data_IF_248936494034
#
_entry.id   IF_248936494034
#
_cell.length_a   1.000
_cell.length_b   1.000
_cell.length_c   1.000
_cell.angle_alpha   90.00
_cell.angle_beta   90.00
_cell.angle_gamma   90.00
#
_symmetry.space_group_name_H-M   'P 1'
#
loop_
_entity.id
_entity.type
_entity.pdbx_description
1 polymer ?
#
# COMPACT_ATOMS: atom_id res chain seq x y z
N UNK A 1 6.85 2.25 -55.69
CA UNK A 1 7.57 2.46 -54.63
C UNK A 1 7.77 4.34 -55.26
N UNK A 2 6.26 5.25 -55.66
CA UNK A 2 6.80 6.33 -55.78
C UNK A 2 5.73 7.26 -55.49
N UNK A 3 4.54 7.74 -54.67
CA UNK A 3 3.92 8.83 -54.65
C UNK A 3 3.42 9.62 -53.30
N UNK A 4 4.41 9.45 -52.33
CA UNK A 4 4.25 9.83 -50.72
C UNK A 4 5.20 11.34 -51.11
N UNK A 5 6.03 11.78 -52.00
CA UNK A 5 7.25 13.05 -51.68
C UNK A 5 6.04 14.60 -51.77
N UNK A 6 4.87 14.52 -52.30
CA UNK A 6 4.65 16.10 -52.18
C UNK A 6 4.04 16.80 -51.50
N UNK A 7 3.21 16.23 -50.49
CA UNK A 7 2.73 16.39 -48.98
C UNK A 7 3.48 17.15 -48.07
N UNK A 8 5.27 17.17 -47.84
CA UNK A 8 5.52 17.44 -47.14
C UNK A 8 6.41 18.70 -47.33
N UNK A 9 6.25 19.38 -48.24
CA UNK A 9 6.95 20.30 -48.78
C UNK A 9 5.56 21.42 -49.03
N UNK A 10 4.45 21.40 -48.45
CA UNK A 10 3.55 22.26 -48.15
C UNK A 10 3.19 22.88 -47.17
N UNK A 11 3.68 21.99 -46.02
CA UNK A 11 4.11 22.30 -44.51
C UNK A 11 4.69 23.19 -44.15
N UNK A 12 6.11 22.80 -44.81
CA UNK A 12 7.16 23.95 -44.46
C UNK A 12 7.17 24.91 -45.10
N UNK A 13 6.75 26.01 -46.36
CA UNK A 13 6.22 26.80 -46.54
C UNK A 13 5.00 27.93 -46.16
N UNK A 14 4.50 27.03 -45.33
CA UNK A 14 3.46 27.79 -44.32
C UNK A 14 3.86 28.20 -42.79
N UNK A 15 5.46 27.63 -42.20
CA UNK A 15 6.12 28.29 -40.83
C UNK A 15 6.79 29.22 -41.39
N UNK A 16 7.75 29.42 -42.88
CA UNK A 16 8.17 30.51 -42.63
C UNK A 16 7.54 31.72 -43.10
N UNK A 17 6.16 31.82 -43.11
CA UNK A 17 5.54 33.02 -43.05
C UNK A 17 5.26 34.06 -41.71
N UNK A 18 5.69 33.93 -40.72
CA UNK A 18 4.48 34.19 -40.11
C UNK A 18 6.03 34.62 -38.57
N UNK A 19 7.35 35.48 -39.18
CA UNK A 19 8.19 35.88 -38.20
C UNK A 19 8.50 36.76 -38.75
N UNK A 20 8.09 38.39 -39.02
CA UNK A 20 8.32 39.59 -38.93
C UNK A 20 7.23 40.88 -38.67
N UNK A 21 7.48 41.15 -37.59
CA UNK A 21 6.44 42.69 -36.88
C UNK A 21 6.94 42.85 -35.54
N UNK A 22 8.27 43.19 -35.59
CA UNK A 22 8.63 43.65 -34.34
C UNK A 22 8.66 45.13 -34.27
N UNK A 23 7.54 46.21 -33.27
CA UNK A 23 7.34 47.42 -33.50
C UNK A 23 7.54 47.89 -32.03
N UNK A 24 8.89 48.60 -31.19
CA UNK A 24 9.58 48.60 -30.66
C UNK A 24 8.66 50.14 -30.27
N UNK A 25 7.87 50.67 -29.61
CA UNK A 25 7.98 52.17 -28.79
C UNK A 25 7.75 52.02 -27.47
N UNK A 26 8.47 52.54 -26.79
CA UNK A 26 8.85 53.09 -25.66
C UNK A 26 8.56 54.41 -25.33
N UNK A 27 7.73 54.68 -24.26
CA UNK A 27 7.43 55.85 -23.41
C UNK A 27 6.74 55.91 -22.01
N UNK A 28 6.81 57.16 -21.22
CA UNK A 28 6.92 56.68 -20.10
C UNK A 28 6.63 56.89 -18.82
N UNK A 29 6.98 56.20 -17.63
CA UNK A 29 6.20 55.85 -16.39
C UNK A 29 6.18 57.29 -15.80
N UNK A 30 4.90 58.13 -15.38
CA UNK A 30 4.99 58.69 -13.71
C UNK A 30 3.69 58.01 -13.20
N UNK A 31 3.81 58.19 -11.92
CA UNK A 31 2.93 57.62 -11.06
C UNK A 31 1.27 58.89 -10.52
N UNK A 32 0.53 58.41 -10.39
CA UNK A 32 -0.67 58.43 -9.37
C UNK A 32 -2.09 58.49 -9.28
N UNK A 33 -2.63 57.91 -8.26
CA UNK A 33 -4.16 57.76 -7.51
C UNK A 33 -5.43 58.22 -8.16
N UNK A 34 -6.00 57.19 -8.12
CA UNK A 34 -7.42 57.10 -7.28
C UNK A 34 -8.27 56.20 -7.51
N UNK A 35 -8.91 55.69 -6.68
CA UNK A 35 -10.20 55.02 -6.37
C UNK A 35 -10.97 54.79 -7.63
N UNK A 36 -11.66 53.37 -7.63
CA UNK A 36 -13.09 53.13 -8.15
C UNK A 36 -13.26 51.75 -7.82
N UNK A 37 -14.24 51.53 -7.09
CA UNK A 37 -14.33 50.21 -6.52
C UNK A 37 -14.46 48.51 -6.94
N UNK A 38 -13.72 47.90 -5.63
CA UNK A 38 -13.75 46.35 -6.04
C UNK A 38 -14.91 45.75 -5.67
N UNK A 39 -15.99 45.75 -6.92
CA UNK A 39 -16.68 44.24 -6.56
C UNK A 39 -16.16 43.00 -6.20
N UNK A 40 -16.82 42.59 -5.16
CA UNK A 40 -15.95 41.72 -4.63
C UNK A 40 -16.73 40.16 -5.86
N UNK A 41 -16.10 39.51 -6.51
CA UNK A 41 -16.01 38.52 -7.41
C UNK A 41 -15.93 37.60 -6.24
N UNK A 42 -16.55 37.10 -5.75
CA UNK A 42 -16.25 35.42 -4.93
C UNK A 42 -15.59 34.55 -6.00
N UNK A 43 -14.54 34.18 -5.59
CA UNK A 43 -14.03 32.94 -6.55
C UNK A 43 -14.20 31.38 -6.07
N UNK A 44 -14.85 30.53 -6.88
CA UNK A 44 -15.25 29.90 -6.08
C UNK A 44 -14.05 29.23 -5.29
N UNK A 45 -13.59 29.12 -4.80
CA UNK A 45 -12.88 28.17 -3.87
C UNK A 45 -12.80 26.93 -4.11
N UNK A 46 -12.42 26.27 -5.57
CA UNK A 46 -11.79 24.86 -6.34
C UNK A 46 -11.23 23.65 -4.84
N UNK A 47 -12.51 23.33 -4.56
CA UNK A 47 -12.03 22.41 -3.06
C UNK A 47 -10.61 21.83 -3.51
N UNK A 48 -9.68 21.94 -2.85
CA UNK A 48 -8.80 21.23 -2.49
C UNK A 48 -9.43 19.70 -2.85
N UNK A 49 -8.80 18.92 -4.28
CA UNK A 49 -9.46 17.49 -4.57
C UNK A 49 -8.51 16.67 -3.30
N UNK A 50 -9.12 16.41 -2.58
CA UNK A 50 -8.72 15.55 -1.52
C UNK A 50 -7.70 14.38 -2.88
N UNK A 51 -6.25 13.74 -2.76
CA UNK A 51 -6.57 12.89 -3.43
C UNK A 51 -7.00 11.51 -2.70
N UNK A 52 -8.76 11.35 -3.18
CA UNK A 52 -9.81 10.98 -3.03
C UNK A 52 -8.25 9.30 -3.79
N UNK A 53 -8.23 8.27 -2.27
CA UNK A 53 -7.46 7.08 -2.64
C UNK A 53 -8.36 6.55 -4.13
N UNK A 54 -8.29 6.14 -4.92
CA UNK A 54 -8.86 5.40 -6.09
C UNK A 54 -9.97 4.82 -5.62
N UNK A 55 -10.94 4.98 -6.34
CA UNK A 55 -12.24 4.38 -6.08
C UNK A 55 -12.41 2.95 -6.66
N UNK A 56 -12.45 2.01 -6.21
CA UNK A 56 -12.99 0.56 -7.20
C UNK A 56 -13.08 0.99 -8.47
N UNK A 57 -14.14 1.54 -8.99
CA UNK A 57 -14.75 2.15 -10.08
C UNK A 57 -13.56 2.51 -11.22
N UNK A 58 -12.91 3.33 -10.47
CA UNK A 58 -11.61 4.30 -11.02
C UNK A 58 -10.38 3.26 -11.48
N UNK A 59 -9.93 2.53 -10.37
CA UNK A 59 -9.11 1.24 -10.46
C UNK A 59 -9.33 0.54 -10.92
N UNK A 60 -10.49 -0.35 -11.33
CA UNK A 60 -11.07 -1.08 -12.66
C UNK A 60 -10.89 -0.19 -13.97
N UNK A 61 -11.21 0.96 -14.14
CA UNK A 61 -11.33 1.68 -15.24
C UNK A 61 -9.63 1.88 -15.71
N UNK A 62 -8.87 2.49 -14.82
CA UNK A 62 -7.00 2.14 -14.88
C UNK A 62 -6.96 0.90 -15.54
N UNK A 63 -7.13 -0.16 -15.25
CA UNK A 63 -6.36 -1.91 -15.39
C UNK A 63 -7.13 -1.69 -17.15
N UNK A 64 -7.97 -1.81 -17.21
CA UNK A 64 -8.59 -1.71 -18.52
C UNK A 64 -8.06 -1.06 -19.45
N UNK A 65 -7.91 0.44 -19.46
CA UNK A 65 -7.13 1.54 -20.18
C UNK A 65 -5.74 0.52 -20.27
N UNK A 66 -4.83 0.20 -19.22
CA UNK A 66 -3.67 0.02 -19.08
C UNK A 66 -3.50 -1.80 -20.06
N UNK A 67 -4.68 -2.47 -20.04
CA UNK A 67 -4.77 -3.56 -20.88
C UNK A 67 -5.12 -3.03 -22.47
N UNK A 68 -5.81 -2.16 -22.67
CA UNK A 68 -6.14 -1.70 -23.88
C UNK A 68 -4.78 -1.68 -24.20
N UNK A 69 -3.36 -0.32 -24.10
CA UNK A 69 -2.31 0.01 -24.13
C UNK A 69 -1.29 -1.72 -24.22
N UNK A 70 -1.30 -2.18 -23.22
CA UNK A 70 -0.59 -3.33 -23.69
C UNK A 70 -1.24 -4.25 -24.46
N UNK A 71 -2.38 -5.24 -24.38
CA UNK A 71 -2.93 -5.75 -25.47
C UNK A 71 -4.09 -5.43 -26.82
N UNK A 72 -3.49 -4.29 -27.14
CA UNK A 72 -4.65 -3.31 -28.42
C UNK A 72 -5.56 -4.44 -29.10
N UNK A 73 -4.35 -5.28 -29.95
CA UNK A 73 -5.40 -6.23 -30.61
C UNK A 73 -6.21 -7.13 -30.29
N UNK A 74 -5.63 -7.90 -29.56
CA UNK A 74 -6.21 -8.84 -28.30
C UNK A 74 -7.73 -8.43 -27.74
N UNK A 75 -7.33 -7.02 -27.02
CA UNK A 75 -8.66 -5.96 -26.04
C UNK A 75 -9.08 -5.94 -27.37
N UNK A 76 -9.30 -5.54 -28.48
CA UNK A 76 -10.49 -5.11 -29.29
C UNK A 76 -11.17 -6.02 -30.01
N UNK A 77 -10.62 -7.26 -30.05
CA UNK A 77 -11.11 -8.51 -30.68
C UNK A 77 -12.27 -9.12 -29.52
N UNK A 78 -11.49 -8.99 -27.69
CA UNK A 78 -12.50 -9.25 -26.44
C UNK A 78 -13.23 -8.99 -26.52
N UNK A 79 -13.34 -7.25 -26.81
CA UNK A 79 -14.60 -6.39 -26.33
C UNK A 79 -14.68 -5.28 -27.48
N UNK A 80 -15.17 -6.17 -28.53
CA UNK A 80 -15.66 -5.13 -30.03
C UNK A 80 -16.69 -4.16 -28.96
N UNK A 81 -17.58 -4.26 -28.35
CA UNK A 81 -18.59 -3.34 -28.42
C UNK A 81 -18.85 -2.66 -27.16
N UNK A 82 -19.09 -1.63 -26.93
CA UNK A 82 -19.16 -1.15 -25.95
C UNK A 82 -20.20 -1.56 -24.54
N UNK A 83 -21.31 -1.86 -25.01
CA UNK A 83 -21.84 -3.42 -24.22
C UNK A 83 -21.03 -3.99 -22.93
N UNK A 84 -20.58 -4.82 -24.35
CA UNK A 84 -19.88 -5.90 -23.67
C UNK A 84 -18.17 -5.66 -22.79
N UNK A 85 -17.85 -4.39 -23.20
CA UNK A 85 -17.26 -3.81 -22.54
C UNK A 85 -17.45 -3.42 -20.90
N UNK A 86 -18.38 -3.07 -20.63
CA UNK A 86 -19.60 -2.43 -19.78
C UNK A 86 -19.41 -3.68 -18.86
N UNK A 87 -20.13 -4.76 -19.96
CA UNK A 87 -20.44 -5.68 -19.12
C UNK A 87 -19.63 -6.25 -17.92
N UNK A 88 -18.11 -6.55 -19.05
CA UNK A 88 -17.11 -7.08 -18.17
C UNK A 88 -16.29 -6.03 -17.38
N UNK A 89 -16.46 -4.81 -17.10
CA UNK A 89 -15.97 -4.11 -15.91
C UNK A 89 -17.17 -4.38 -14.82
N UNK A 90 -17.97 -4.28 -14.76
CA UNK A 90 -19.07 -4.30 -13.96
C UNK A 90 -18.90 -6.15 -13.35
N UNK A 91 -18.22 -7.39 -14.08
CA UNK A 91 -18.19 -8.46 -13.29
C UNK A 91 -16.70 -8.51 -12.87
N UNK A 92 -15.99 -7.28 -13.38
CA UNK A 92 -14.09 -7.07 -12.46
C UNK A 92 -14.57 -6.75 -11.38
N UNK A 93 -15.62 -5.52 -11.29
CA UNK A 93 -15.69 -4.56 -10.21
C UNK A 93 -16.41 -5.57 -9.17
N UNK A 94 -17.33 -6.35 -9.25
CA UNK A 94 -17.70 -7.28 -8.32
C UNK A 94 -16.70 -8.32 -8.08
N UNK A 95 -16.31 -9.00 -8.67
CA UNK A 95 -15.39 -9.78 -8.51
C UNK A 95 -14.11 -9.53 -7.72
N UNK A 96 -13.61 -8.33 -7.86
CA UNK A 96 -12.16 -7.40 -7.03
C UNK A 96 -13.01 -6.75 -5.74
N UNK A 97 -14.15 -6.63 -5.56
CA UNK A 97 -14.57 -5.58 -4.81
C UNK A 97 -14.11 -5.99 -3.39
N UNK A 98 -13.44 -6.71 -3.23
CA UNK A 98 -12.72 -7.42 -1.78
C UNK A 98 -11.55 -6.96 -1.48
N UNK A 99 -10.78 -6.64 -2.83
CA UNK A 99 -9.51 -5.89 -2.75
C UNK A 99 -9.39 -4.23 -2.67
N UNK A 100 -8.20 -4.27 -2.22
CA UNK A 100 -7.79 -2.67 -2.26
C UNK A 100 -8.08 -1.62 -3.38
N UNK A 101 -8.23 -0.92 -3.84
CA UNK A 101 -8.17 -0.58 -5.33
C UNK A 101 -6.55 -0.25 -5.62
N UNK A 102 -5.25 0.39 -4.82
CA UNK A 102 -4.34 0.44 -4.97
C UNK A 102 -3.42 -1.09 -5.33
N UNK A 103 -3.55 -1.97 -4.72
CA UNK A 103 -3.88 -3.49 -4.78
C UNK A 103 -4.36 -4.45 -6.51
N UNK A 104 -5.42 -4.10 -6.32
CA UNK A 104 -5.65 -4.38 -8.04
C UNK A 104 -5.17 -3.23 -9.36
N UNK A 105 -4.77 -2.24 -8.81
CA UNK A 105 -3.84 -1.75 -9.98
C UNK A 105 -2.16 -1.97 -10.04
N UNK A 106 -1.43 -2.47 -8.91
CA UNK A 106 -0.48 -2.93 -9.02
C UNK A 106 -0.22 -4.23 -9.71
N UNK A 107 -1.47 -5.59 -8.84
CA UNK A 107 -1.65 -6.33 -9.62
C UNK A 107 -1.79 -6.63 -11.18
N UNK A 108 -2.51 -6.22 -11.62
CA UNK A 108 -2.64 -5.87 -13.13
C UNK A 108 -1.35 -5.31 -13.98
N UNK A 109 -0.40 -4.46 -13.19
CA UNK A 109 0.60 -3.90 -13.78
C UNK A 109 1.45 -5.23 -13.67
N UNK A 110 1.68 -5.83 -12.54
CA UNK A 110 2.38 -7.59 -12.36
C UNK A 110 1.84 -8.25 -13.30
N UNK A 111 0.72 -8.73 -13.65
CA UNK A 111 0.26 -9.44 -14.65
C UNK A 111 1.09 -9.10 -15.91
N UNK A 112 0.78 -7.93 -16.46
CA UNK A 112 1.36 -7.30 -17.58
C UNK A 112 2.29 -7.00 -17.78
N UNK A 113 3.11 -7.82 -17.00
CA UNK A 113 4.78 -7.62 -16.55
C UNK A 113 5.28 -9.17 -17.31
N UNK A 114 4.32 -10.03 -17.09
CA UNK A 114 4.54 -11.16 -17.12
C UNK A 114 3.79 -12.59 -17.73
N UNK A 115 2.92 -11.74 -18.57
CA UNK A 115 1.89 -12.59 -19.44
C UNK A 115 1.93 -11.96 -20.99
N UNK A 116 2.35 -12.57 -22.10
CA UNK A 116 2.84 -11.90 -23.50
C UNK A 116 0.68 -11.72 -23.94
N UNK A 117 -0.08 -12.14 -23.41
CA UNK A 117 -2.26 -12.33 -23.98
C UNK A 117 -2.57 -11.90 -22.14
N UNK A 118 -3.68 -11.22 -23.28
CA UNK A 118 -5.02 -9.90 -22.90
C UNK A 118 -5.21 -11.32 -21.02
N UNK A 119 -4.87 -11.12 -20.03
CA UNK A 119 -4.96 -11.96 -19.01
C UNK A 119 -6.29 -11.93 -18.82
N UNK A 120 -6.79 -13.29 -18.14
CA UNK A 120 -8.16 -13.60 -17.16
C UNK A 120 -8.14 -12.89 -16.12
N UNK A 121 -9.20 -12.58 -15.58
CA UNK A 121 -9.91 -12.33 -14.42
C UNK A 121 -9.29 -12.82 -13.06
N UNK A 122 -9.44 -14.29 -13.53
CA UNK A 122 -8.74 -15.24 -12.61
C UNK A 122 -6.50 -14.83 -12.57
N UNK A 123 -5.79 -14.38 -13.05
CA UNK A 123 -4.65 -14.26 -13.52
C UNK A 123 -4.54 -13.32 -12.68
N UNK A 124 -5.69 -12.23 -12.40
CA UNK A 124 -5.33 -10.56 -12.43
C UNK A 124 -5.37 -10.89 -10.06
N UNK A 125 -6.69 -11.77 -10.00
CA UNK A 125 -7.30 -12.27 -8.75
C UNK A 125 -5.89 -13.02 -7.95
N UNK A 126 -5.28 -13.92 -8.74
CA UNK A 126 -4.29 -14.44 -8.21
C UNK A 126 -3.11 -13.71 -7.74
N UNK A 127 -2.64 -12.59 -8.92
CA UNK A 127 -1.59 -11.62 -8.45
C UNK A 127 -2.11 -10.61 -7.39
N UNK A 128 -3.24 -10.17 -7.38
CA UNK A 128 -3.56 -9.82 -5.96
C UNK A 128 -3.44 -10.45 -4.71
N UNK A 129 -3.98 -11.95 -4.62
CA UNK A 129 -3.11 -12.65 -4.19
C UNK A 129 -1.86 -13.09 -3.26
N UNK A 130 -1.15 -13.19 -4.15
CA UNK A 130 0.43 -12.66 -4.33
C UNK A 130 0.60 -11.67 -3.86
N UNK A 131 0.13 -10.41 -3.74
CA UNK A 131 0.64 -9.28 -3.69
C UNK A 131 1.06 -9.02 -1.92
N UNK A 132 1.34 -9.51 -1.61
CA UNK A 132 1.97 -9.91 0.03
C UNK A 132 2.80 -8.49 0.17
N UNK A 133 3.59 -7.60 -0.56
CA UNK A 133 4.87 -6.84 -1.05
C UNK A 133 4.31 -5.77 -0.42
N UNK A 134 3.02 -5.44 -0.70
CA UNK A 134 2.24 -4.29 -0.88
C UNK A 134 2.06 -3.63 0.33
N UNK A 135 1.54 -4.69 1.33
CA UNK A 135 1.44 -4.33 2.59
C UNK A 135 2.99 -4.35 3.21
N UNK A 136 4.06 -4.81 3.46
CA UNK A 136 4.59 -5.04 3.77
C UNK A 136 5.28 -6.33 4.46
N UNK A 137 4.01 -7.61 4.10
CA UNK A 137 4.51 -8.87 4.59
C UNK A 137 5.38 -9.40 3.75
N UNK A 138 5.83 -10.31 4.69
CA UNK A 138 7.13 -10.98 4.27
C UNK A 138 6.46 -12.29 3.77
N UNK A 139 7.53 -13.18 2.69
CA UNK A 139 7.20 -14.16 2.41
C UNK A 139 6.99 -15.36 3.44
N UNK A 140 6.28 -16.40 2.96
CA UNK A 140 5.54 -16.86 4.32
C UNK A 140 7.00 -18.17 5.05
N UNK A 141 7.69 -18.09 4.27
CA UNK A 141 9.04 -18.44 4.58
C UNK A 141 9.99 -18.18 5.53
N UNK A 142 10.41 -16.80 4.61
CA UNK A 142 10.71 -15.55 5.38
C UNK A 142 10.34 -15.72 6.75
N UNK A 143 9.03 -15.21 6.78
CA UNK A 143 8.07 -14.86 8.01
C UNK A 143 8.17 -16.36 9.18
N UNK A 144 8.45 -17.59 8.50
CA UNK A 144 8.70 -18.50 9.15
C UNK A 144 10.34 -18.53 10.13
N UNK A 145 11.00 -18.19 9.06
CA UNK A 145 12.39 -17.97 9.45
C UNK A 145 12.80 -17.29 10.99
N UNK A 146 12.05 -16.11 10.38
CA UNK A 146 12.20 -14.93 11.27
C UNK A 146 11.60 -15.34 13.01
N UNK A 147 10.24 -15.91 12.66
CA UNK A 147 9.81 -16.73 13.77
C UNK A 147 10.31 -17.28 14.73
N UNK A 148 11.43 -18.40 14.32
CA UNK A 148 11.61 -19.89 14.78
C UNK A 148 13.10 -18.81 15.56
N UNK A 149 13.95 -17.98 14.76
CA UNK A 149 15.25 -17.23 14.88
C UNK A 149 14.87 -15.80 15.73
N UNK A 150 13.85 -15.65 16.30
CA UNK A 150 13.46 -14.51 17.01
C UNK A 150 13.61 -14.81 19.06
N UNK A 151 14.58 -13.91 19.74
CA UNK A 151 15.41 -14.23 21.14
C UNK A 151 14.17 -13.72 21.63
N UNK A 152 14.25 -15.00 22.98
CA UNK A 152 13.31 -14.25 23.95
C UNK A 152 14.01 -13.23 24.86
N UNK A 153 12.66 -12.16 24.54
CA UNK A 153 11.20 -12.12 24.93
C UNK A 153 10.85 -11.87 23.75
N UNK A 154 10.04 -12.13 23.00
CA UNK A 154 9.44 -12.49 21.60
C UNK A 154 8.66 -11.47 21.51
N UNK A 155 8.17 -10.48 21.93
CA UNK A 155 6.99 -8.91 22.18
C UNK A 155 8.43 -7.89 22.08
N UNK A 156 9.60 -8.11 22.76
CA UNK A 156 10.28 -6.80 22.49
C UNK A 156 11.07 -7.01 21.01
N UNK A 157 10.94 -7.86 20.13
CA UNK A 157 11.72 -7.93 19.12
C UNK A 157 11.29 -7.28 18.07
N UNK A 158 12.00 -7.23 16.94
CA UNK A 158 11.85 -5.71 15.81
C UNK A 158 11.05 -7.10 15.05
N UNK A 159 10.62 -7.24 14.86
CA UNK A 159 9.13 -8.10 13.99
C UNK A 159 8.77 -7.00 12.42
N UNK A 160 9.79 -7.86 11.39
CA UNK A 160 9.14 -6.99 9.98
C UNK A 160 7.55 -6.98 9.94
N UNK A 161 6.94 -7.47 10.26
CA UNK A 161 5.39 -7.08 10.17
C UNK A 161 4.60 -7.93 11.74
N UNK A 162 3.97 -7.00 12.04
CA UNK A 162 2.79 -7.81 13.84
C UNK A 162 2.32 -8.89 13.07
N UNK A 163 1.99 -9.32 11.69
CA UNK A 163 1.32 -10.60 11.36
C UNK A 163 2.46 -11.71 11.70
N UNK A 164 3.72 -11.30 11.43
CA UNK A 164 4.55 -12.46 11.55
C UNK A 164 4.70 -13.31 13.14
N UNK A 165 4.23 -12.20 14.20
CA UNK A 165 4.27 -12.30 15.44
C UNK A 165 3.04 -12.90 16.08
N UNK A 166 2.01 -12.28 15.49
CA UNK A 166 0.69 -13.41 15.65
C UNK A 166 0.47 -14.26 15.06
N UNK A 167 1.01 -14.65 14.22
CA UNK A 167 1.18 -16.08 13.50
C UNK A 167 2.42 -17.12 14.36
N UNK A 168 2.95 -16.96 14.59
CA UNK A 168 3.84 -17.54 15.51
C UNK A 168 3.18 -17.64 17.23
N UNK A 169 2.37 -16.76 17.62
CA UNK A 169 1.65 -16.93 18.77
C UNK A 169 0.45 -17.85 18.41
N UNK A 170 -0.44 -18.05 17.40
CA UNK A 170 -1.18 -18.68 17.16
C UNK A 170 -0.67 -20.45 16.84
N UNK A 171 0.57 -20.57 16.11
CA UNK A 171 1.26 -21.68 15.81
C UNK A 171 1.73 -22.08 17.18
N UNK A 172 2.26 -21.15 18.11
CA UNK A 172 3.02 -21.42 19.47
C UNK A 172 4.29 -21.68 19.47
N UNK A 173 5.01 -20.24 20.60
CA UNK A 173 6.28 -20.36 20.52
C UNK A 173 7.25 -21.61 20.73
N UNK A 174 6.59 -23.01 21.46
CA UNK A 174 7.04 -23.84 21.56
C UNK A 174 6.92 -24.79 20.71
N UNK A 175 5.94 -25.11 19.69
CA UNK A 175 5.83 -25.80 18.63
C UNK A 175 7.41 -25.53 17.59
N UNK A 176 7.22 -24.22 17.53
CA UNK A 176 7.80 -23.36 16.47
C UNK A 176 9.59 -23.71 17.03
N UNK A 177 9.83 -23.77 18.30
CA UNK A 177 11.00 -24.05 18.70
C UNK A 177 11.85 -25.49 18.67
N UNK A 178 10.54 -26.29 19.26
CA UNK A 178 10.92 -28.03 19.78
C UNK A 178 10.35 -28.76 18.39
N UNK A 179 9.87 -28.72 17.53
CA UNK A 179 9.12 -29.32 16.28
C UNK A 179 10.20 -29.31 15.24
N UNK A 180 10.28 -30.23 14.29
CA UNK A 180 11.05 -30.23 12.70
C UNK A 180 10.06 -29.19 11.97
N UNK A 181 10.68 -28.45 11.26
CA UNK A 181 9.97 -27.58 10.06
C UNK A 181 9.05 -28.33 9.67
N UNK A 182 9.40 -29.36 8.91
CA UNK A 182 8.42 -30.19 7.91
C UNK A 182 6.28 -30.69 8.98
N UNK A 183 6.69 -30.00 10.25
CA UNK A 183 5.28 -30.39 11.16
C UNK A 183 5.02 -29.00 11.64
N UNK A 184 6.18 -28.34 11.83
CA UNK A 184 5.75 -26.73 12.47
C UNK A 184 6.03 -25.55 10.82
N UNK A 185 5.79 -25.99 9.68
CA UNK A 185 6.19 -24.61 9.03
C UNK A 185 4.89 -24.60 7.95
N UNK A 186 4.20 -26.07 7.87
CA UNK A 186 2.44 -26.31 7.62
C UNK A 186 1.11 -25.33 8.53
N UNK A 187 1.36 -25.43 9.88
CA UNK A 187 0.76 -25.01 10.84
C UNK A 187 0.94 -23.78 10.87
N UNK A 188 2.09 -23.11 10.68
CA UNK A 188 2.42 -21.65 10.55
C UNK A 188 2.08 -21.23 9.22
N UNK A 189 2.52 -21.41 8.47
CA UNK A 189 1.71 -21.33 7.05
C UNK A 189 0.55 -21.28 6.62
N UNK A 190 -0.66 -21.92 7.76
CA UNK A 190 -2.04 -21.78 7.49
C UNK A 190 -2.45 -20.69 8.48
N UNK A 191 -1.86 -20.32 9.55
CA UNK A 191 -2.04 -19.16 10.62
C UNK A 191 -1.46 -17.77 9.91
N UNK A 192 -0.66 -18.22 9.24
CA UNK A 192 0.28 -16.86 8.40
C UNK A 192 -0.79 -15.98 7.50
N UNK A 193 -1.10 -16.94 6.63
CA UNK A 193 -2.04 -16.86 5.22
C UNK A 193 -3.17 -16.47 5.70
N UNK A 194 -4.15 -16.81 7.26
CA UNK A 194 -5.39 -16.22 7.11
C UNK A 194 -5.04 -14.75 7.58
N UNK A 195 -4.22 -14.37 8.64
CA UNK A 195 -3.69 -13.04 8.87
C UNK A 195 -3.17 -12.25 7.88
N UNK A 196 -2.53 -12.82 6.71
CA UNK A 196 -2.33 -12.11 5.80
C UNK A 196 -3.47 -11.60 5.05
N UNK A 197 -4.60 -12.42 5.07
CA UNK A 197 -5.91 -11.87 3.93
C UNK A 197 -6.40 -11.18 4.44
N UNK A 198 -6.66 -11.03 6.19
CA UNK A 198 -7.21 -10.30 7.01
C UNK A 198 -6.69 -8.82 6.47
N UNK A 199 -5.32 -8.97 6.81
CA UNK A 199 -4.31 -7.65 6.23
C UNK A 199 -4.76 -6.98 4.86
N UNK A 200 -4.79 -7.99 4.20
CA UNK A 200 -5.05 -7.29 2.40
C UNK A 200 -6.90 -6.62 2.46
N UNK A 201 -7.66 -7.51 3.51
CA UNK A 201 -8.62 -6.96 3.29
C UNK A 201 -9.30 -5.81 4.44
N UNK A 202 -8.10 -5.00 5.01
CA UNK A 202 -7.77 -4.03 5.93
C UNK A 202 -8.15 -4.08 6.91
N UNK A 203 -7.79 -5.04 7.53
CA UNK A 203 -8.13 -5.04 8.87
C UNK A 203 -6.58 -4.53 9.70
N UNK A 204 -6.58 -3.68 10.66
CA UNK A 204 -5.31 -3.30 11.48
C UNK A 204 -4.96 -4.32 12.60
N UNK A 205 -3.64 -5.26 12.01
CA UNK A 205 -3.12 -6.13 12.72
C UNK A 205 -2.35 -5.00 13.47
N UNK A 206 -2.57 -4.29 14.84
CA UNK A 206 -1.78 -4.34 15.68
C UNK A 206 -1.57 -5.49 16.83
N UNK A 207 0.08 -5.11 17.13
CA UNK A 207 0.83 -5.76 18.08
C UNK A 207 0.21 -5.28 19.96
N UNK A 208 0.01 -6.28 20.74
CA UNK A 208 -0.67 -6.04 21.75
C UNK A 208 0.63 -5.32 22.20
N UNK A 209 0.25 -3.54 22.92
CA UNK A 209 1.71 -2.87 23.17
C UNK A 209 1.56 -3.61 24.40
N UNK A 210 2.80 -3.53 24.88
CA UNK A 210 3.10 -3.98 26.24
C UNK A 210 2.23 -2.61 27.58
N UNK A 211 1.36 -3.23 28.03
CA UNK A 211 1.23 -2.55 29.25
C UNK A 211 2.31 -2.18 29.84
N UNK A 212 3.08 -1.45 30.21
CA UNK A 212 4.52 -0.93 31.14
C UNK A 212 4.09 -1.71 32.39
N UNK A 213 4.91 -2.72 32.50
CA UNK A 213 4.92 -3.09 34.07
C UNK A 213 4.49 -1.88 35.04
N UNK A 214 4.00 -2.42 36.33
CA UNK A 214 4.00 -0.98 36.95
C UNK A 214 5.53 -1.19 37.62
N UNK A 215 5.95 0.15 37.43
CA UNK A 215 7.66 -0.03 38.02
C UNK A 215 7.84 -0.29 39.37
N UNK A 216 7.98 -1.58 39.47
CA UNK A 216 7.80 -2.40 41.13
C UNK A 216 9.03 -1.41 41.55
N UNK A 217 9.12 -0.08 42.30
CA UNK A 217 9.46 0.58 43.12
C UNK A 217 10.05 -0.24 44.42
N UNK A 218 10.89 -0.97 44.26
CA UNK A 218 11.43 -1.59 44.70
C UNK A 218 12.22 -0.60 46.22
N UNK A 219 11.20 -0.26 47.01
CA UNK A 219 11.81 0.98 47.60
C UNK A 219 13.22 0.29 48.69
N UNK A 220 14.34 0.16 48.45
CA UNK A 220 15.38 -0.21 49.47
C UNK A 220 14.67 -0.24 50.46
N UNK A 221 14.99 -1.10 51.42
CA UNK A 221 14.42 -1.15 52.86
C UNK A 221 15.77 -0.10 53.70
N UNK A 222 15.79 0.83 54.07
CA UNK A 222 17.03 1.50 55.14
C UNK A 222 17.28 0.92 56.03
N UNK A 223 18.75 1.14 56.29
CA UNK A 223 19.66 0.04 56.87
C UNK A 223 18.36 0.23 58.67
N UNK A 224 18.07 1.19 59.24
CA UNK A 224 17.45 1.10 60.17
C UNK A 224 16.23 -0.19 60.02
N UNK A 225 14.84 0.43 59.37
CA UNK A 225 13.99 -0.48 59.12
C UNK A 225 14.88 -2.26 58.75
N UNK A 226 15.54 -2.30 57.84
CA UNK A 226 16.33 -3.82 57.46
C UNK A 226 16.48 -4.33 58.94
N UNK A 227 17.40 -4.08 60.00
CA UNK A 227 17.32 -4.38 61.28
C UNK A 227 16.67 -4.15 62.40
N UNK A 228 15.35 -3.88 62.01
CA UNK A 228 14.34 -3.86 62.93
C UNK A 228 13.32 -5.02 62.33
N UNK A 229 13.24 -5.32 61.23
CA UNK A 229 13.17 -6.64 60.59
C UNK A 229 13.92 -7.55 60.79
N UNK A 230 14.73 -7.70 60.58
CA UNK A 230 15.61 -8.59 60.90
C UNK A 230 15.24 -9.10 62.40
N UNK A 231 15.66 -7.93 63.20
CA UNK A 231 15.19 -8.23 64.93
C UNK A 231 13.89 -9.01 65.02
N UNK A 232 12.86 -8.61 64.26
CA UNK A 232 11.77 -9.32 64.80
C UNK A 232 11.61 -10.86 63.85
N UNK A 233 12.46 -10.97 63.28
CA UNK A 233 12.18 -12.34 62.56
C UNK A 233 13.10 -13.26 63.36
N UNK A 234 14.31 -12.95 64.21
CA UNK A 234 15.11 -13.66 64.83
C UNK A 234 13.88 -13.96 66.41
N UNK A 235 13.21 -12.75 66.64
CA UNK A 235 12.45 -13.02 67.74
C UNK A 235 11.32 -14.00 67.59
N UNK A 236 10.68 -13.59 66.19
CA UNK A 236 9.46 -15.06 65.98
C UNK A 236 10.24 -16.50 65.53
N UNK A 237 11.96 -16.68 65.49
CA UNK A 237 12.03 -17.84 65.12
C UNK A 237 13.15 -18.37 66.46
N UNK A 238 12.99 -17.68 67.65
CA UNK A 238 13.54 -17.99 69.19
C UNK A 238 15.22 -17.82 69.42
N UNK A 239 15.71 -16.90 68.57
CA UNK A 239 16.90 -16.78 68.30
C UNK A 239 17.52 -15.49 68.86
#
# INVERSE_FOLDING_TARGET
MEKIKPLLDRTSKKLEKSSSASLIEAGPTEPRSENQAVEAVAEPTDGYRSESAPDHVDAINQIFAEFEFAYHNQYHKAFANAESLAIAKKYWLSSLENYLPTQIVKAAKRVIRSQDYLPSIAAVVRACEEGFDLFGLPAPRAAYVEACSAPSPKRAHRWSHPAVYLAGQATGWYTLANEAEAVAFPRFEYHYGELCRRVMHGEDINLPVPEALPQKTERPLSATERRARIAKMKKELGL
#
